data_IF_003434955924
#
_entry.id   IF_003434955924
#
_cell.length_a   1.000
_cell.length_b   1.000
_cell.length_c   1.000
_cell.angle_alpha   90.00
_cell.angle_beta   90.00
_cell.angle_gamma   90.00
#
_symmetry.space_group_name_H-M   'P 1'
#
loop_
_entity.id
_entity.type
_entity.pdbx_description
1 polymer ?
#
# COMPACT_ATOMS: atom_id res chain seq x y z
N UNK A 1 -1.82 5.77 29.95
CA UNK A 1 -1.80 5.19 28.63
C UNK A 1 -1.45 3.76 28.30
N UNK A 2 -2.81 3.10 28.12
CA UNK A 2 -1.85 1.67 27.60
C UNK A 2 -1.13 2.11 26.20
N UNK A 3 -0.03 1.48 25.59
CA UNK A 3 0.90 1.59 25.07
C UNK A 3 -0.13 1.44 23.47
N UNK A 4 0.15 1.99 22.14
CA UNK A 4 -0.59 1.74 21.17
C UNK A 4 -0.72 0.45 20.45
N UNK A 5 -1.27 -0.32 19.95
CA UNK A 5 -0.42 -1.77 19.86
C UNK A 5 -1.10 -1.39 18.12
N UNK A 6 -1.63 -0.33 17.47
CA UNK A 6 -1.20 0.03 16.18
C UNK A 6 -0.76 1.51 16.10
N UNK A 7 0.24 2.00 15.15
CA UNK A 7 -0.25 3.11 14.71
C UNK A 7 -0.32 3.20 12.88
N UNK A 8 -1.38 3.87 12.80
CA UNK A 8 -2.05 4.02 11.49
C UNK A 8 -1.25 5.59 10.94
N UNK A 9 -0.54 5.72 9.53
CA UNK A 9 0.20 6.28 9.01
C UNK A 9 -0.76 6.36 7.86
N UNK A 10 -1.34 7.70 7.63
CA UNK A 10 -2.08 8.46 6.27
C UNK A 10 -0.96 9.17 6.02
N UNK A 11 -1.21 9.65 3.93
CA UNK A 11 -0.44 10.43 3.94
C UNK A 11 -1.57 11.41 3.19
N UNK A 12 -1.41 12.79 3.27
CA UNK A 12 -2.49 13.16 2.75
C UNK A 12 -2.10 14.47 1.80
N UNK A 13 -2.26 15.22 0.64
CA UNK A 13 -2.24 15.97 -0.09
C UNK A 13 -3.74 16.54 -1.32
N UNK A 14 -3.95 17.73 -0.25
CA UNK A 14 -5.16 17.99 -0.80
C UNK A 14 -6.46 17.01 -1.63
N UNK A 15 -6.90 16.56 -0.68
CA UNK A 15 -7.63 15.19 -0.32
C UNK A 15 -8.50 15.84 0.59
N UNK A 16 -9.04 16.16 1.40
CA UNK A 16 -9.97 16.80 2.69
C UNK A 16 -11.55 15.83 2.76
N UNK A 17 -12.19 15.77 0.78
CA UNK A 17 -13.12 15.04 1.11
C UNK A 17 -13.07 13.58 1.09
N UNK A 18 -11.77 12.88 0.26
CA UNK A 18 -11.41 11.27 0.46
C UNK A 18 -11.38 11.07 2.31
N UNK A 19 -10.80 12.11 2.62
CA UNK A 19 -9.80 11.82 3.98
C UNK A 19 -10.83 11.90 5.36
N UNK A 20 -12.21 12.35 5.00
CA UNK A 20 -13.64 12.30 5.53
C UNK A 20 -13.71 10.96 6.01
N UNK A 21 -13.76 9.96 4.97
CA UNK A 21 -14.64 8.81 5.01
C UNK A 21 -12.95 8.25 5.38
N UNK A 22 -11.97 8.08 5.51
CA UNK A 22 -10.83 7.48 5.72
C UNK A 22 -10.88 7.51 7.17
N UNK A 23 -10.68 8.87 8.24
CA UNK A 23 -10.84 8.88 9.79
C UNK A 23 -11.88 8.47 10.03
N UNK A 24 -13.55 8.36 9.36
CA UNK A 24 -14.52 8.36 10.13
C UNK A 24 -14.51 6.96 10.38
N UNK A 25 -14.37 5.75 9.14
CA UNK A 25 -14.04 4.57 9.39
C UNK A 25 -13.20 4.15 10.50
N UNK A 26 -12.26 5.22 10.70
CA UNK A 26 -10.69 4.49 11.95
C UNK A 26 -11.49 4.38 12.96
N UNK A 27 -12.50 5.86 13.27
CA UNK A 27 -13.06 6.17 14.41
C UNK A 27 -14.09 4.95 14.41
N UNK A 28 -14.87 4.37 13.58
CA UNK A 28 -16.12 3.59 13.76
C UNK A 28 -14.77 2.19 14.10
N UNK A 29 -14.09 1.45 13.09
CA UNK A 29 -13.40 0.29 13.04
C UNK A 29 -12.80 -0.38 13.34
N UNK A 30 -11.50 0.74 13.95
CA UNK A 30 -10.12 0.54 14.62
C UNK A 30 -10.43 0.29 15.97
N UNK A 31 -10.86 -1.40 16.52
CA UNK A 31 -11.52 -1.73 17.36
C UNK A 31 -10.18 -2.00 18.61
N UNK A 32 -8.90 -1.68 18.28
CA UNK A 32 -7.72 -1.79 18.91
C UNK A 32 -7.40 -0.86 19.68
N UNK A 33 -6.34 -0.55 20.39
CA UNK A 33 -5.31 0.01 20.86
C UNK A 33 -4.42 1.16 19.93
N UNK A 34 -5.21 2.01 19.34
CA UNK A 34 -4.22 2.74 18.11
C UNK A 34 -3.72 4.18 18.42
N UNK A 35 -3.16 4.54 17.32
CA UNK A 35 -2.53 6.01 16.87
C UNK A 35 -2.99 6.26 15.76
N UNK A 36 -2.71 7.15 15.43
CA UNK A 36 -3.26 8.27 14.01
C UNK A 36 -1.95 9.25 13.81
N UNK A 37 -1.23 8.80 12.66
CA UNK A 37 -0.69 9.85 12.32
C UNK A 37 -1.13 10.42 10.93
N UNK A 38 -1.47 11.85 10.84
CA UNK A 38 -1.57 12.63 9.12
C UNK A 38 -0.37 13.18 8.85
N UNK A 39 0.34 12.07 7.86
CA UNK A 39 1.07 13.37 6.85
C UNK A 39 0.52 14.44 6.25
N UNK A 40 0.77 15.31 6.57
CA UNK A 40 0.03 16.24 5.43
C UNK A 40 1.21 16.89 4.77
N UNK A 41 0.97 16.14 3.88
CA UNK A 41 2.19 16.15 2.27
C UNK A 41 2.24 17.48 1.59
N UNK A 42 2.01 18.61 2.62
CA UNK A 42 1.78 19.98 1.84
C UNK A 42 0.34 20.15 0.74
N UNK A 43 -0.37 20.36 2.07
CA UNK A 43 -2.01 20.39 1.48
C UNK A 43 -1.92 21.63 1.13
N UNK A 44 -2.60 22.16 -0.08
CA UNK A 44 -3.24 23.60 -0.03
C UNK A 44 -4.61 23.90 0.04
N UNK A 45 -5.67 23.37 0.43
CA UNK A 45 -6.72 23.31 1.18
C UNK A 45 -6.43 23.47 2.90
N UNK A 46 -8.15 22.97 3.13
CA UNK A 46 -7.83 23.32 4.21
C UNK A 46 -8.01 21.98 5.39
N UNK A 47 -7.39 21.00 4.70
CA UNK A 47 -6.89 19.99 5.30
C UNK A 47 -6.87 19.48 6.21
N UNK A 48 -5.94 20.77 7.11
CA UNK A 48 -4.95 20.45 8.35
C UNK A 48 -6.28 20.96 9.38
N UNK A 49 -6.27 22.29 8.63
CA UNK A 49 -7.03 23.03 9.91
C UNK A 49 -8.51 22.05 10.34
N UNK A 50 -9.25 21.23 9.03
CA UNK A 50 -10.14 20.53 9.36
C UNK A 50 -10.10 19.42 10.25
N UNK A 51 -9.37 18.66 9.93
CA UNK A 51 -8.40 17.74 10.95
C UNK A 51 -8.23 17.89 12.79
N UNK A 52 -7.81 19.03 12.37
CA UNK A 52 -7.70 19.70 13.68
C UNK A 52 -8.85 19.84 14.69
N UNK A 53 -9.64 20.41 13.67
CA UNK A 53 -10.77 20.69 14.52
C UNK A 53 -11.66 19.58 14.85
N UNK A 54 -11.82 18.58 13.49
CA UNK A 54 -13.04 17.36 13.95
C UNK A 54 -12.22 16.48 14.74
N UNK A 55 -11.22 16.05 14.39
CA UNK A 55 -9.86 15.38 14.54
C UNK A 55 -9.46 14.79 15.55
N UNK A 56 -9.22 15.80 16.58
CA UNK A 56 -8.42 16.20 17.85
C UNK A 56 -6.98 14.89 18.53
N UNK A 57 -7.72 13.99 18.00
CA UNK A 57 -7.17 12.83 18.37
C UNK A 57 -5.63 12.41 17.07
N UNK A 58 -6.21 12.73 16.15
CA UNK A 58 -5.05 12.42 14.93
C UNK A 58 -3.72 13.68 15.25
N UNK A 59 -2.66 13.16 15.28
CA UNK A 59 -1.05 13.97 14.97
C UNK A 59 -1.09 14.12 13.78
N UNK A 60 -1.22 15.23 13.25
CA UNK A 60 -0.86 15.91 12.51
C UNK A 60 0.14 16.35 12.06
N UNK A 61 1.20 15.97 10.85
CA UNK A 61 2.66 16.04 10.83
C UNK A 61 2.92 16.96 9.23
N UNK A 62 2.66 18.31 9.31
CA UNK A 62 2.98 19.07 8.33
C UNK A 62 4.53 18.86 7.68
N UNK A 63 4.58 18.66 6.72
CA UNK A 63 5.51 18.91 5.40
C UNK A 63 5.46 20.46 4.25
N UNK A 64 6.95 20.88 4.87
CA UNK A 64 6.74 22.13 3.92
C UNK A 64 6.78 22.03 2.36
N UNK A 65 6.69 21.15 1.99
CA UNK A 65 6.66 20.81 0.65
C UNK A 65 6.31 19.14 0.55
N UNK A 66 5.77 18.72 -0.97
CA UNK A 66 5.20 17.92 -1.16
C UNK A 66 6.39 16.95 -1.56
N UNK A 67 6.82 16.06 -1.05
CA UNK A 67 7.90 14.56 -1.04
C UNK A 67 7.59 13.35 -1.97
N UNK A 68 6.22 13.42 -2.11
CA UNK A 68 5.50 12.25 -2.73
C UNK A 68 5.61 11.04 -1.91
N UNK A 69 5.95 9.95 -2.11
CA UNK A 69 5.94 8.37 -1.27
C UNK A 69 6.63 8.54 0.53
N UNK A 70 7.70 8.97 -0.04
CA UNK A 70 8.63 9.26 1.36
C UNK A 70 7.86 9.77 2.47
N UNK A 71 7.23 11.31 2.27
CA UNK A 71 6.18 11.21 3.57
C UNK A 71 5.58 10.36 4.29
N UNK A 72 5.80 9.06 3.97
CA UNK A 72 5.04 7.67 4.79
C UNK A 72 6.53 8.04 5.84
N UNK A 73 7.76 7.94 5.50
CA UNK A 73 8.60 7.72 6.78
C UNK A 73 8.96 8.96 7.80
N UNK A 74 7.94 9.78 7.81
CA UNK A 74 7.80 11.54 8.61
C UNK A 74 6.28 10.23 9.52
N UNK A 75 5.66 9.17 9.53
CA UNK A 75 4.94 8.99 10.37
C UNK A 75 5.56 7.86 10.87
N UNK A 76 6.55 6.63 9.91
CA UNK A 76 6.78 5.66 10.59
C UNK A 76 8.39 6.11 11.74
N UNK A 77 8.74 6.65 11.07
CA UNK A 77 9.72 7.32 12.66
C UNK A 77 8.92 8.08 14.16
N UNK A 78 8.08 7.89 13.68
CA UNK A 78 6.58 8.39 14.88
C UNK A 78 5.90 7.09 15.45
N UNK A 79 5.74 6.22 14.80
CA UNK A 79 5.13 5.46 15.34
C UNK A 79 5.56 4.29 16.17
N UNK A 80 4.63 4.08 17.23
CA UNK A 80 5.45 3.47 18.75
C UNK A 80 4.02 2.09 18.94
N UNK A 81 3.27 1.84 17.97
CA UNK A 81 2.54 0.52 17.77
C UNK A 81 3.32 -0.41 17.64
N UNK A 82 3.19 -1.95 17.84
CA UNK A 82 3.93 -3.28 17.64
C UNK A 82 4.18 -3.29 16.07
N UNK A 83 2.92 -2.72 15.81
CA UNK A 83 2.17 -2.86 14.11
C UNK A 83 2.02 -1.57 13.16
N UNK A 84 2.55 -1.66 12.50
CA UNK A 84 2.15 -0.77 11.75
C UNK A 84 1.28 -0.95 10.87
N UNK A 85 0.32 0.56 10.36
CA UNK A 85 -0.92 0.47 8.68
C UNK A 85 -0.07 1.46 8.70
N UNK A 86 0.01 1.35 6.96
CA UNK A 86 -0.17 2.41 5.97
C UNK A 86 -1.72 1.99 5.37
N UNK A 87 -2.62 3.40 5.23
CA UNK A 87 -3.61 3.37 4.89
C UNK A 87 -3.65 4.57 4.52
N UNK A 88 -4.30 4.10 2.96
CA UNK A 88 -4.29 5.39 2.30
C UNK A 88 -5.26 6.21 2.43
N UNK A 89 -5.21 7.30 1.87
CA UNK A 89 -6.43 8.78 2.51
C UNK A 89 -7.62 8.30 1.65
N UNK A 90 -7.23 7.74 0.59
CA UNK A 90 -9.24 7.04 -0.10
C UNK A 90 -9.06 5.82 0.47
N UNK A 91 -8.42 5.71 1.34
CA UNK A 91 -9.32 3.85 1.77
C UNK A 91 -10.02 4.23 2.58
N UNK A 92 -10.89 2.97 3.23
CA UNK A 92 -12.01 2.92 4.15
C UNK A 92 -11.50 1.25 5.25
N UNK A 93 -11.38 1.37 6.65
CA UNK A 93 -11.49 -0.06 7.11
C UNK A 93 -13.17 -0.50 6.74
N UNK A 94 -13.43 -1.84 6.99
CA UNK A 94 -14.48 -2.06 7.40
C UNK A 94 -14.53 -3.09 8.74
N UNK A 95 -15.28 -3.09 9.39
CA UNK A 95 -15.52 -3.95 10.40
C UNK A 95 -14.86 -5.15 10.77
N UNK A 96 -14.34 -4.98 11.79
CA UNK A 96 -13.38 -6.36 11.99
C UNK A 96 -11.91 -6.23 11.44
N UNK A 97 -11.89 -5.61 10.43
CA UNK A 97 -10.39 -5.58 9.29
C UNK A 97 -9.02 -5.73 10.42
N UNK A 98 -8.93 -4.58 10.81
CA UNK A 98 -7.98 -4.24 11.61
C UNK A 98 -7.88 -5.06 12.35
N UNK A 99 -8.53 -5.86 13.50
CA UNK A 99 -8.73 -6.78 14.43
C UNK A 99 -8.01 -8.08 13.64
N UNK A 100 -8.04 -8.63 12.56
CA UNK A 100 -8.10 -9.35 11.80
C UNK A 100 -6.62 -9.63 11.40
N UNK A 101 -6.67 -8.32 10.70
CA UNK A 101 -4.91 -7.79 10.05
C UNK A 101 -4.18 -8.35 12.01
N UNK A 102 -4.55 -7.98 12.67
CA UNK A 102 -3.56 -7.57 13.78
C UNK A 102 -3.47 -9.22 14.32
N UNK A 103 -4.50 -10.02 14.73
CA UNK A 103 -4.24 -11.55 15.15
C UNK A 103 -3.76 -12.12 13.60
N UNK A 104 -3.88 -12.19 12.46
CA UNK A 104 -2.84 -12.76 11.84
C UNK A 104 -1.31 -12.68 11.49
N UNK A 105 -1.11 -11.49 12.09
CA UNK A 105 0.17 -11.40 12.53
C UNK A 105 0.94 -11.78 14.14
N UNK A 106 -0.17 -12.10 14.86
CA UNK A 106 0.33 -12.26 16.17
C UNK A 106 0.35 -14.15 16.03
N UNK A 107 -0.33 -14.64 15.25
CA UNK A 107 -0.52 -16.07 15.01
C UNK A 107 0.67 -16.67 14.05
N UNK A 108 1.08 -15.88 13.26
CA UNK A 108 2.29 -16.04 12.09
C UNK A 108 3.59 -15.59 12.40
N UNK A 109 4.60 -15.65 12.72
CA UNK A 109 5.39 -14.62 13.41
C UNK A 109 6.14 -14.79 12.08
N UNK A 110 6.49 -15.53 11.32
CA UNK A 110 7.34 -15.26 9.89
C UNK A 110 6.73 -14.21 8.69
N UNK A 111 5.31 -14.04 9.24
CA UNK A 111 5.17 -12.92 8.52
C UNK A 111 5.23 -11.40 8.65
N UNK A 112 5.74 -10.19 8.22
CA UNK A 112 6.54 -9.60 8.08
C UNK A 112 5.29 -8.31 7.66
N UNK A 113 4.34 -8.52 6.19
CA UNK A 113 3.36 -7.37 6.13
C UNK A 113 1.93 -8.59 5.85
N UNK A 114 0.87 -7.86 6.24
CA UNK A 114 -0.25 -8.39 5.22
C UNK A 114 -1.16 -7.07 4.62
N UNK A 115 -1.12 -7.73 3.41
CA UNK A 115 -1.91 -7.13 2.62
C UNK A 115 -3.56 -6.93 2.68
N UNK A 116 -5.12 -6.77 3.01
CA UNK A 116 -6.27 -6.99 2.79
C UNK A 116 -6.87 -7.43 1.70
N UNK A 117 -7.93 -7.87 1.23
CA UNK A 117 -8.70 -7.83 0.65
C UNK A 117 -9.34 -5.95 -0.26
N UNK A 118 -8.74 -5.70 -0.90
CA UNK A 118 -9.38 -4.67 -1.28
C UNK A 118 -10.36 -4.80 -2.16
N UNK A 119 -11.61 -3.56 -2.39
CA UNK A 119 -12.81 -3.43 -3.16
C UNK A 119 -13.07 -2.25 -3.35
N UNK A 120 -13.35 -2.11 -4.25
CA UNK A 120 -14.20 -0.85 -4.80
C UNK A 120 -15.14 -0.21 -4.28
N UNK A 121 -15.58 0.79 -4.58
CA UNK A 121 -16.85 1.35 -3.55
C UNK A 121 -18.18 0.81 -3.91
N UNK A 122 -18.57 -0.08 -5.48
CA UNK A 122 -19.28 -0.55 -5.19
C UNK A 122 -18.96 -1.83 -4.84
N UNK A 123 -18.19 -2.62 -3.90
CA UNK A 123 -18.33 -3.83 -3.77
C UNK A 123 -16.99 -4.75 -5.00
N UNK A 124 -16.68 -4.55 -6.15
CA UNK A 124 -16.12 -5.52 -7.03
C UNK A 124 -14.63 -5.55 -6.28
N UNK A 125 -14.18 -6.48 -6.62
CA UNK A 125 -12.49 -7.07 -6.49
C UNK A 125 -11.66 -5.90 -7.30
N UNK A 126 -10.76 -5.51 -6.12
CA UNK A 126 -9.60 -4.65 -6.43
C UNK A 126 -8.86 -5.73 -6.47
N UNK A 127 -7.99 -5.88 -7.99
CA UNK A 127 -6.64 -6.78 -7.76
C UNK A 127 -5.43 -6.45 -7.04
N UNK A 128 -5.13 -7.04 -6.11
CA UNK A 128 -3.86 -5.95 -4.65
C UNK A 128 -2.82 -6.80 -4.66
N UNK A 129 -2.33 -8.08 -4.92
CA UNK A 129 -1.68 -8.68 -5.15
C UNK A 129 -0.56 -9.15 -6.28
N UNK A 130 0.65 -9.12 -6.48
CA UNK A 130 1.41 -8.34 -7.71
C UNK A 130 2.44 -9.29 -7.83
N UNK A 131 2.86 -9.86 -9.21
CA UNK A 131 4.22 -10.45 -9.42
C UNK A 131 5.34 -9.84 -9.29
N UNK A 132 6.38 -10.05 -9.82
CA UNK A 132 7.46 -8.80 -10.56
C UNK A 132 6.90 -8.51 -12.03
N UNK A 133 7.13 -7.24 -12.11
CA UNK A 133 6.46 -6.26 -13.36
C UNK A 133 6.77 -6.60 -14.65
N UNK A 134 6.53 -6.77 -15.72
CA UNK A 134 6.84 -7.04 -16.73
C UNK A 134 7.62 -5.78 -17.53
N UNK A 135 8.69 -5.30 -17.85
CA UNK A 135 9.76 -4.31 -18.30
C UNK A 135 8.88 -3.18 -19.11
N UNK A 136 7.81 -3.88 -19.59
CA UNK A 136 6.90 -3.13 -20.64
C UNK A 136 5.91 -2.84 -19.77
N UNK A 137 5.30 -3.05 -18.62
CA UNK A 137 3.97 -2.89 -18.61
C UNK A 137 3.66 -1.39 -18.39
N UNK A 138 4.18 0.05 -18.19
CA UNK A 138 3.62 0.94 -18.68
C UNK A 138 2.94 1.55 -19.72
N UNK A 139 3.89 0.82 -20.85
CA UNK A 139 3.03 0.85 -21.99
C UNK A 139 2.12 0.37 -22.32
N UNK A 140 2.38 -0.93 -21.93
CA UNK A 140 1.08 -1.79 -21.99
C UNK A 140 -0.26 -1.37 -21.41
N UNK A 141 -0.46 -0.84 -20.42
CA UNK A 141 -1.52 -0.16 -19.59
C UNK A 141 -1.89 1.02 -19.94
N UNK A 142 -1.39 1.34 -21.01
CA UNK A 142 -1.47 2.84 -21.89
C UNK A 142 -2.58 3.23 -23.02
N UNK A 143 -3.23 4.21 -22.98
CA UNK A 143 -3.81 4.58 -24.44
C UNK A 143 -2.44 4.67 -25.32
N UNK A 144 -2.75 4.22 -26.57
CA UNK A 144 -3.22 3.26 -27.45
C UNK A 144 -3.18 1.91 -26.94
N UNK A 145 -2.54 1.57 -26.37
CA UNK A 145 -2.36 0.13 -26.10
C UNK A 145 -2.64 -1.07 -25.45
N UNK A 146 -3.14 -0.01 -24.26
CA UNK A 146 -4.19 -0.91 -23.45
C UNK A 146 -4.85 -1.78 -23.60
N UNK A 147 -6.20 -0.95 -25.29
CA UNK A 147 -7.16 -2.07 -25.30
C UNK A 147 -6.35 -3.04 -25.75
N UNK A 148 -5.32 -3.46 -26.43
CA UNK A 148 -4.72 -4.46 -26.95
C UNK A 148 -3.92 -5.72 -26.22
N UNK A 149 -3.08 -5.01 -24.84
CA UNK A 149 -2.59 -5.87 -24.48
C UNK A 149 -2.86 -5.56 -22.66
N UNK A 150 -4.09 -5.06 -22.38
CA UNK A 150 -4.56 -5.38 -21.06
C UNK A 150 -4.69 -6.33 -20.46
N UNK A 151 -5.26 -6.95 -21.09
CA UNK A 151 -5.79 -8.30 -21.35
C UNK A 151 -4.38 -9.41 -21.85
N UNK A 152 -3.60 -8.85 -21.59
CA UNK A 152 -2.45 -9.49 -22.45
C UNK A 152 -2.07 -10.84 -21.47
N UNK A 153 -1.68 -12.16 -21.52
CA UNK A 153 -1.21 -13.03 -21.04
C UNK A 153 -0.36 -12.64 -19.37
N UNK A 154 1.05 -11.68 -20.02
CA UNK A 154 2.29 -11.47 -19.28
C UNK A 154 1.06 -10.06 -18.02
N UNK A 155 0.32 -9.56 -18.22
CA UNK A 155 -0.13 -8.04 -17.76
C UNK A 155 -0.93 -8.71 -16.97
N UNK A 156 -2.19 -10.02 -17.44
CA UNK A 156 -3.09 -10.58 -16.01
C UNK A 156 -1.90 -11.80 -15.37
N UNK A 157 -0.92 -11.78 -15.64
CA UNK A 157 -0.10 -12.91 -14.99
C UNK A 157 0.69 -12.05 -13.67
N UNK A 158 0.92 -10.63 -14.07
CA UNK A 158 1.57 -9.67 -13.46
C UNK A 158 0.71 -8.84 -12.17
N UNK A 159 -1.12 -8.69 -12.63
CA UNK A 159 -1.46 -8.85 -11.77
C UNK A 159 -2.56 -9.52 -11.27
N UNK A 160 -2.25 -11.15 -11.12
CA UNK A 160 -2.25 -12.79 -10.41
C UNK A 160 -3.74 -12.70 -10.86
N UNK A 161 -4.56 -12.14 -12.08
CA UNK A 161 -5.92 -11.93 -12.18
C UNK A 161 -6.86 -13.05 -12.50
N UNK A 162 -6.15 -14.26 -12.80
CA UNK A 162 -6.96 -15.70 -12.71
C UNK A 162 -6.52 -16.23 -11.68
N UNK A 163 -6.22 -15.69 -10.32
CA UNK A 163 -6.11 -16.32 -8.98
C UNK A 163 -7.80 -16.07 -8.75
N UNK A 164 -8.26 -16.55 -7.86
CA UNK A 164 -9.51 -16.69 -6.99
C UNK A 164 -9.68 -15.52 -6.23
N UNK A 165 -8.15 -15.33 -5.26
CA UNK A 165 -8.39 -14.22 -4.20
C UNK A 165 -9.27 -14.19 -3.49
N UNK A 166 -9.69 -15.60 -3.05
CA UNK A 166 -10.46 -16.04 -1.75
C UNK A 166 -9.54 -16.97 -0.77
N UNK A 167 -8.76 -16.70 -0.34
CA UNK A 167 -7.69 -17.67 0.43
C UNK A 167 -6.37 -17.02 0.76
N UNK A 168 -6.03 -16.74 1.73
CA UNK A 168 -4.60 -16.77 2.44
C UNK A 168 -3.87 -16.99 1.32
N UNK A 169 -2.46 -16.47 1.18
CA UNK A 169 -1.34 -17.12 0.14
C UNK A 169 0.25 -15.79 0.36
N UNK A 170 0.97 -16.53 0.52
CA UNK A 170 2.51 -15.86 0.14
C UNK A 170 2.23 -15.08 -1.22
N UNK A 171 2.79 -13.72 -1.28
CA UNK A 171 2.85 -13.22 -2.86
C UNK A 171 3.62 -12.37 -2.20
N UNK A 172 4.56 -11.72 -3.93
CA UNK A 172 5.33 -11.41 -4.08
C UNK A 172 5.40 -9.87 -3.49
N UNK A 173 4.46 -9.29 -3.88
CA UNK A 173 3.75 -7.59 -3.62
C UNK A 173 2.43 -7.36 -3.43
N UNK A 174 1.72 -6.55 -2.20
CA UNK A 174 0.50 -6.54 -2.36
C UNK A 174 0.67 -4.51 -2.70
N UNK A 175 -0.42 -3.98 -2.87
CA UNK A 175 -0.58 -2.72 -3.30
C UNK A 175 -0.57 -2.23 -1.64
N UNK A 176 -0.22 -0.79 -1.87
CA UNK A 176 0.01 0.59 -0.85
C UNK A 176 -1.29 0.94 -0.32
N UNK A 177 -2.75 0.62 -0.95
CA UNK A 177 -3.83 1.07 -0.02
C UNK A 177 -4.00 0.74 1.01
N UNK A 178 -3.71 -0.33 1.57
CA UNK A 178 -3.43 -0.78 2.99
C UNK A 178 -2.43 -1.72 3.29
N UNK A 179 -1.71 -1.99 3.88
CA UNK A 179 -0.35 -2.98 4.27
C UNK A 179 -0.66 -2.72 5.79
N UNK A 180 -0.34 -4.10 6.78
CA UNK A 180 0.19 -3.87 7.79
C UNK A 180 0.82 -4.81 8.39
N UNK A 181 1.86 -4.29 8.74
CA UNK A 181 3.45 -4.80 8.87
C UNK A 181 3.81 -4.44 10.50
N UNK A 182 4.97 -5.67 10.93
CA UNK A 182 5.37 -5.40 12.29
C UNK A 182 6.69 -4.52 12.17
N UNK A 183 6.30 -3.34 13.27
CA UNK A 183 6.73 -2.07 12.63
C UNK A 183 8.65 -2.33 12.83
N UNK A 184 9.28 -3.24 13.55
CA UNK A 184 10.54 -3.74 14.26
C UNK A 184 11.43 -3.65 12.58
N UNK A 185 10.48 -4.90 11.69
CA UNK A 185 11.15 -5.02 10.11
C UNK A 185 10.58 -3.67 9.74
N UNK A 186 10.05 -2.81 9.90
CA UNK A 186 10.07 -1.45 9.27
C UNK A 186 11.34 -0.58 9.16
N UNK A 187 11.48 -0.41 10.31
CA UNK A 187 12.94 0.19 10.97
C UNK A 187 14.21 -1.00 10.44
N UNK A 188 14.11 -2.39 10.55
CA UNK A 188 14.72 -2.87 9.23
C UNK A 188 15.00 -2.81 8.00
N UNK A 189 13.97 -2.96 7.47
CA UNK A 189 14.06 -2.23 6.21
C UNK A 189 14.17 -0.69 5.64
N UNK A 190 14.66 0.25 6.40
CA UNK A 190 15.25 1.55 5.91
C UNK A 190 14.02 2.34 5.46
N UNK A 191 14.29 3.20 5.49
CA UNK A 191 13.50 4.43 5.03
C UNK A 191 13.05 4.19 3.39
N UNK A 192 11.71 5.18 2.95
CA UNK A 192 11.56 5.14 1.86
C UNK A 192 12.58 5.79 0.69
N UNK A 193 12.37 5.08 -0.68
CA UNK A 193 13.49 5.62 -2.08
C UNK A 193 13.05 7.18 -1.97
N UNK A 194 13.43 8.65 -1.81
CA UNK A 194 12.96 9.95 -1.79
C UNK A 194 13.19 10.60 -2.95
N UNK A 195 13.92 9.67 -3.95
CA UNK A 195 13.97 9.68 -5.15
C UNK A 195 12.81 9.07 -6.23
N UNK A 196 11.93 8.35 -5.52
CA UNK A 196 10.79 8.05 -6.00
C UNK A 196 9.69 8.56 -5.69
N UNK A 197 9.10 9.29 -6.40
CA UNK A 197 7.61 10.61 -6.24
C UNK A 197 6.68 9.65 -5.81
N UNK A 198 5.78 8.60 -7.04
CA UNK A 198 5.08 8.23 -7.14
C UNK A 198 4.93 6.91 -7.67
N UNK A 199 4.40 5.85 -6.74
CA UNK A 199 4.68 4.41 -7.55
C UNK A 199 5.28 3.58 -7.64
N UNK A 200 5.40 2.21 -7.56
CA UNK A 200 6.56 1.35 -6.94
C UNK A 200 7.28 1.33 -5.56
N UNK A 201 7.12 2.23 -5.00
CA UNK A 201 7.10 2.42 -3.68
C UNK A 201 6.20 1.26 -3.15
N UNK A 202 5.11 0.53 -3.03
CA UNK A 202 4.43 -0.33 -2.34
C UNK A 202 5.41 -1.81 -2.88
N UNK A 203 5.27 -2.06 -4.72
CA UNK A 203 6.80 -3.82 -4.63
C UNK A 203 8.15 -2.89 -3.64
N UNK A 204 8.43 -2.53 -3.60
CA UNK A 204 9.86 -1.80 -3.30
C UNK A 204 9.73 -2.05 -1.70
N UNK A 205 8.75 -1.85 -1.06
CA UNK A 205 8.73 -1.69 0.30
C UNK A 205 8.20 -3.43 0.85
N UNK A 206 7.29 -4.16 0.57
CA UNK A 206 7.50 -5.23 0.05
C UNK A 206 8.59 -6.12 -0.01
N UNK A 207 9.12 -5.84 -0.77
CA UNK A 207 10.40 -6.49 -1.12
C UNK A 207 11.53 -6.01 0.07
N UNK A 208 11.73 -4.50 0.60
CA UNK A 208 12.67 -4.91 1.64
C UNK A 208 12.30 -5.20 3.28
N UNK A 209 10.44 -5.16 3.28
CA UNK A 209 10.30 -6.29 4.25
C UNK A 209 10.39 -7.35 4.21
N UNK A 210 10.70 -8.16 3.07
CA UNK A 210 10.82 -9.58 2.94
C UNK A 210 12.62 -9.82 2.81
N UNK A 211 13.22 -9.03 2.79
CA UNK A 211 14.63 -8.95 2.77
C UNK A 211 15.05 -8.43 4.47
N UNK A 212 14.54 -8.13 5.41
CA UNK A 212 14.40 -7.69 6.33
C UNK A 212 13.98 -9.58 7.18
N UNK A 213 13.54 -10.28 6.54
CA UNK A 213 13.28 -11.33 7.22
C UNK A 213 11.51 -11.64 7.15
N UNK A 214 10.59 -10.64 6.82
CA UNK A 214 9.47 -11.16 6.69
C UNK A 214 8.81 -11.36 5.63
N UNK A 215 7.64 -12.65 5.82
CA UNK A 215 7.56 -12.74 4.38
C UNK A 215 5.65 -11.84 3.97
N UNK A 216 5.30 -11.94 2.89
CA UNK A 216 4.51 -10.87 2.67
C UNK A 216 2.99 -11.48 2.24
N UNK A 217 2.02 -11.31 3.06
CA UNK A 217 1.13 -12.08 2.20
C UNK A 217 -0.22 -11.63 2.14
N UNK A 218 -1.01 -11.85 1.48
CA UNK A 218 -2.26 -11.71 1.10
C UNK A 218 -3.21 -12.32 2.10
N UNK A 219 -4.40 -11.47 2.57
CA UNK A 219 -5.22 -11.87 3.50
C UNK A 219 -6.91 -11.48 3.19
N UNK A 220 -7.36 -12.38 2.57
CA UNK A 220 -8.74 -11.56 2.00
C UNK A 220 -9.86 -12.01 3.12
N UNK A 221 -9.48 -12.27 4.45
CA UNK A 221 -10.48 -12.38 5.79
C UNK A 221 -10.85 -11.12 6.09
N UNK A 222 -9.64 -9.98 5.87
CA UNK A 222 -9.87 -8.46 5.61
C UNK A 222 -10.30 -8.16 5.23
N UNK A 223 -11.19 -6.91 4.46
CA UNK A 223 -11.91 -6.31 3.66
C UNK A 223 -11.68 -5.15 3.72
N UNK A 224 -10.86 -3.84 3.16
CA UNK A 224 -10.84 -2.50 3.34
C UNK A 224 -11.22 -1.83 1.84
N UNK A 225 -11.99 -1.21 1.94
CA UNK A 225 -12.76 0.01 0.56
C UNK A 225 -11.59 0.52 0.52
N UNK A 226 -11.11 0.61 -1.23
CA UNK A 226 -10.33 1.89 -1.33
C UNK A 226 -10.76 2.77 -2.77
N UNK A 227 -11.20 3.48 -2.89
CA UNK A 227 -11.82 4.35 -3.91
C UNK A 227 -11.10 4.89 -4.90
N UNK A 228 -10.35 4.35 -5.17
CA UNK A 228 -9.28 3.88 -6.19
C UNK A 228 -9.45 5.23 -7.68
N UNK A 229 -9.59 6.16 -8.10
CA UNK A 229 -9.72 7.11 -8.88
C UNK A 229 -8.64 7.14 -10.18
N UNK A 230 -7.93 6.17 -10.32
CA UNK A 230 -7.06 5.75 -11.49
C UNK A 230 -6.48 7.42 -12.28
N UNK A 231 -6.22 8.22 -11.62
CA UNK A 231 -6.10 9.30 -12.71
C UNK A 231 -5.12 9.68 -13.16
N UNK A 232 -3.96 8.39 -13.26
CA UNK A 232 -2.79 8.68 -13.88
C UNK A 232 -3.36 7.98 -15.44
N UNK A 233 -4.05 6.62 -15.69
CA UNK A 233 -5.09 6.46 -16.43
C UNK A 233 -5.75 7.20 -17.69
N UNK A 234 -6.29 8.34 -16.87
CA UNK A 234 -7.06 8.63 -17.43
C UNK A 234 -6.39 9.92 -18.33
N UNK A 235 -5.43 10.38 -17.52
CA UNK A 235 -3.96 11.35 -17.92
C UNK A 235 -3.09 11.12 -18.48
N UNK A 236 -2.83 9.94 -19.44
CA UNK A 236 -1.44 9.06 -19.78
C UNK A 236 0.23 10.13 -20.34
N UNK A 237 -0.11 11.55 -20.64
CA UNK A 237 0.85 12.49 -21.07
C UNK A 237 0.84 13.83 -19.48
N UNK A 238 0.31 13.06 -18.50
CA UNK A 238 0.96 14.25 -17.45
C UNK A 238 1.88 13.63 -16.38
N UNK A 239 2.29 14.64 -15.64
CA UNK A 239 3.60 15.24 -14.57
C UNK A 239 3.28 13.62 -14.05
N UNK A 240 2.38 13.07 -13.72
CA UNK A 240 1.96 12.29 -12.72
C UNK A 240 2.38 10.68 -13.15
N UNK A 241 1.82 10.44 -14.86
CA UNK A 241 2.21 9.77 -15.44
C UNK A 241 3.96 9.91 -15.65
N UNK A 242 4.68 10.91 -16.01
CA UNK A 242 5.74 10.84 -15.90
C UNK A 242 6.51 10.65 -15.12
N UNK A 243 6.40 10.56 -14.05
CA UNK A 243 6.83 10.55 -12.71
C UNK A 243 6.71 8.76 -12.19
N UNK A 244 5.29 8.20 -12.59
CA UNK A 244 5.13 7.09 -12.32
C UNK A 244 6.02 5.96 -13.09
N UNK A 245 6.08 6.49 -14.58
CA UNK A 245 7.24 6.00 -15.69
C UNK A 245 8.88 6.29 -15.31
N UNK A 246 8.94 7.69 -14.76
CA UNK A 246 10.51 7.49 -13.85
C UNK A 246 10.59 6.29 -12.80
N UNK A 247 9.67 6.27 -12.58
CA UNK A 247 9.31 5.52 -10.82
C UNK A 247 9.97 3.79 -11.08
N UNK A 248 8.89 3.56 -12.65
CA UNK A 248 9.23 2.35 -12.97
C UNK A 248 10.68 1.76 -13.47
N UNK A 249 10.98 2.71 -14.51
CA UNK A 249 12.39 2.51 -14.80
C UNK A 249 13.34 2.16 -13.20
N UNK A 250 13.34 3.13 -11.87
CA UNK A 250 14.26 3.23 -11.15
C UNK A 250 13.90 2.11 -10.42
N UNK A 251 12.89 1.55 -10.30
CA UNK A 251 12.49 -0.16 -10.06
C UNK A 251 12.96 -0.88 -10.30
N UNK A 252 13.26 -0.96 -12.14
CA UNK A 252 13.74 -1.67 -12.65
C UNK A 252 14.92 -2.18 -12.75
N UNK A 253 15.91 -0.77 -12.22
CA UNK A 253 17.08 -0.84 -12.31
C UNK A 253 17.67 -1.14 -11.10
N UNK A 254 17.33 -0.64 -10.13
CA UNK A 254 17.76 -1.15 -8.59
C UNK A 254 17.17 -3.03 -8.59
N UNK A 255 16.57 -3.42 -8.80
CA UNK A 255 16.03 -4.66 -8.92
C UNK A 255 16.58 -5.65 -9.81
N UNK A 256 17.18 -5.21 -10.69
CA UNK A 256 17.54 -5.80 -12.50
C UNK A 256 18.92 -7.12 -12.09
N UNK A 257 19.57 -6.49 -11.18
CA UNK A 257 20.61 -8.00 -10.23
C UNK A 257 20.05 -9.33 -10.01
N UNK A 258 18.54 -8.93 -9.54
CA UNK A 258 17.60 -9.82 -9.10
C UNK A 258 16.77 -10.58 -9.89
N UNK A 259 16.46 -9.95 -10.44
CA UNK A 259 15.05 -9.60 -11.40
C UNK A 259 14.85 -10.98 -11.76
N UNK A 260 15.73 -12.33 -11.85
CA UNK A 260 15.44 -13.49 -12.11
C UNK A 260 14.97 -14.86 -10.82
N UNK A 261 16.05 -14.08 -9.88
CA UNK A 261 15.97 -14.66 -8.67
C UNK A 261 14.12 -14.15 -7.99
N UNK A 262 13.56 -12.67 -8.53
CA UNK A 262 12.64 -12.23 -7.84
C UNK A 262 11.48 -13.05 -8.80
N UNK A 263 11.67 -13.32 -10.07
CA UNK A 263 10.82 -14.02 -10.92
C UNK A 263 10.40 -15.14 -10.20
N UNK A 264 11.89 -16.10 -9.64
CA UNK A 264 11.61 -17.43 -9.67
C UNK A 264 10.96 -17.84 -8.27
N UNK A 265 11.00 -17.01 -7.47
CA UNK A 265 10.25 -16.76 -5.93
C UNK A 265 8.87 -16.27 -6.37
N UNK A 266 8.22 -15.68 -7.19
CA UNK A 266 7.11 -15.28 -7.65
C UNK A 266 6.46 -17.19 -8.09
N UNK A 267 7.31 -17.52 -8.96
CA UNK A 267 6.80 -18.52 -9.55
C UNK A 267 6.63 -19.80 -7.85
N UNK A 268 7.32 -19.76 -7.21
CA UNK A 268 7.13 -20.45 -5.84
C UNK A 268 6.30 -20.38 -5.21
N UNK A 269 6.36 -19.05 -5.05
CA UNK A 269 5.22 -18.58 -3.54
C UNK A 269 3.68 -18.74 -4.64
N UNK A 270 3.91 -19.28 -5.63
CA UNK A 270 2.19 -19.40 -6.49
C UNK A 270 2.06 -21.11 -5.81
N UNK A 271 3.41 -21.85 -6.02
CA UNK A 271 3.40 -23.37 -5.90
C UNK A 271 2.74 -23.87 -4.38
N UNK A 272 3.41 -23.13 -3.31
CA UNK A 272 3.18 -22.90 -2.46
C UNK A 272 1.61 -22.59 -1.78
N UNK A 273 1.14 -21.46 -2.45
CA UNK A 273 -0.27 -20.94 -2.04
C UNK A 273 -1.33 -22.32 -2.87
N UNK A 274 -0.55 -23.11 -4.00
CA UNK A 274 -1.63 -23.99 -4.94
C UNK A 274 -1.60 -25.24 -3.94
N UNK A 275 -0.72 -25.88 -2.85
CA UNK A 275 -0.22 -26.76 -2.23
C UNK A 275 -1.37 -26.55 -0.80
#
# INVERSE_FOLDING_TARGET
>A
MDSPQVSIVIVAHSVRHELERCLASIREHAALPHEVFLVDNASTDDTREWVAREHPQVEVVPLPRNVGVAARDHGLRRARGAYTMFLDSDAALTEGALPALVRALDEHPSWGLVGPRLVYDDGELQLSTRRYPPLLLPFLRRPPLDRFFEDGRSVRRHLMADDGHDRVRPVLYVLGACQLFRTSLARKAGPFDDSVFLGWDDADWCLRIRDAGGEIVYFPEATVIHSYRRLTRRQPVSRAALKQLEAHVRFQLKYLPRRRELMRLADELDRRAAA
#
